data_IF_640922738927
#
_entry.id   IF_640922738927
#
_cell.length_a   1.000
_cell.length_b   1.000
_cell.length_c   1.000
_cell.angle_alpha   90.00
_cell.angle_beta   90.00
_cell.angle_gamma   90.00
#
_symmetry.space_group_name_H-M   'P 1'
#
loop_
_entity.id
_entity.type
_entity.pdbx_description
1 polymer ?
#
# COMPACT_ATOMS: atom_id res chain seq x y z
N UNK A 1 -7.11 9.29 7.17
CA UNK A 1 -7.33 8.17 6.62
C UNK A 1 -7.00 7.34 7.98
N UNK A 2 -7.91 6.14 7.54
CA UNK A 2 -8.02 4.96 8.69
C UNK A 2 -6.81 3.88 8.29
N UNK A 3 -6.22 3.00 9.27
CA UNK A 3 -5.41 1.81 9.20
C UNK A 3 -5.70 1.39 8.30
N UNK A 4 -6.78 0.71 8.46
CA UNK A 4 -7.99 -0.35 7.05
C UNK A 4 -7.92 0.40 5.92
N UNK A 5 -7.84 1.31 5.66
CA UNK A 5 -8.05 2.33 4.12
C UNK A 5 -5.79 1.92 3.48
N UNK A 6 -5.47 2.47 4.91
CA UNK A 6 -4.08 2.36 4.05
C UNK A 6 -3.41 1.19 3.86
N UNK A 7 -4.29 -0.30 4.74
CA UNK A 7 -3.63 -1.20 4.58
C UNK A 7 -4.20 -1.85 3.16
N UNK A 8 -5.57 -1.27 3.04
CA UNK A 8 -6.12 -2.09 1.62
C UNK A 8 -5.54 -0.96 0.25
N UNK A 9 -5.05 -0.05 0.49
CA UNK A 9 -3.83 0.69 -0.66
C UNK A 9 -2.54 0.16 -0.72
N UNK A 10 -2.24 -0.60 0.11
CA UNK A 10 -1.05 -0.82 0.23
C UNK A 10 -0.89 -2.45 -0.51
N UNK A 11 -1.95 -3.16 -0.15
CA UNK A 11 -2.44 -4.37 -0.88
C UNK A 11 -2.61 -4.20 -2.22
N UNK A 12 -3.39 -3.34 -2.72
CA UNK A 12 -3.73 -3.07 -3.90
C UNK A 12 -2.16 -2.40 -4.83
N UNK A 13 -1.57 -1.75 -4.08
CA UNK A 13 -0.53 -1.38 -4.69
C UNK A 13 0.64 -2.35 -5.02
N UNK A 14 0.73 -3.40 -3.83
CA UNK A 14 1.77 -4.71 -4.28
C UNK A 14 1.60 -5.44 -4.99
N UNK A 15 -0.60 -5.69 -5.04
CA UNK A 15 -0.81 -6.16 -6.16
C UNK A 15 -0.48 -5.64 -7.74
N UNK A 16 -0.06 -4.39 -7.95
CA UNK A 16 0.54 -4.01 -9.18
C UNK A 16 1.67 -4.30 -9.28
N UNK A 17 2.31 -3.97 -8.05
CA UNK A 17 3.92 -4.36 -7.97
C UNK A 17 4.72 -5.62 -8.46
N UNK A 18 3.87 -6.72 -7.86
CA UNK A 18 3.97 -7.78 -7.83
C UNK A 18 3.29 -8.70 -8.92
N UNK A 19 2.36 -8.26 -9.40
CA UNK A 19 1.16 -9.22 -10.06
C UNK A 19 1.03 -10.36 -9.69
N UNK A 20 0.40 -10.11 -7.89
CA UNK A 20 -0.09 -11.42 -7.54
C UNK A 20 -1.55 -11.08 -6.93
N UNK A 21 -2.69 -12.27 -7.56
CA UNK A 21 -3.89 -11.79 -6.91
C UNK A 21 -4.01 -12.14 -5.99
N UNK A 22 -3.60 -13.63 -5.29
CA UNK A 22 -3.71 -13.92 -4.07
C UNK A 22 -3.54 -13.30 -2.55
N UNK A 23 -5.11 -13.08 -2.09
CA UNK A 23 -4.98 -12.33 -0.55
C UNK A 23 -3.60 -12.59 0.28
N UNK A 24 -3.52 -14.37 0.32
CA UNK A 24 -2.66 -14.12 1.38
C UNK A 24 -0.68 -13.96 1.28
N UNK A 25 -0.86 -14.16 -0.58
CA UNK A 25 0.67 -14.17 -1.06
C UNK A 25 0.77 -12.38 -0.74
N UNK A 26 -0.40 -11.18 -1.06
CA UNK A 26 0.03 -9.94 -0.98
C UNK A 26 0.17 -9.80 0.13
N UNK A 27 -0.75 -10.18 1.19
CA UNK A 27 -0.08 -9.74 2.32
C UNK A 27 1.17 -10.17 3.16
N UNK A 28 1.75 -11.44 2.84
CA UNK A 28 3.05 -11.62 2.90
C UNK A 28 3.95 -10.87 2.12
N UNK A 29 3.85 -10.82 0.80
CA UNK A 29 4.33 -9.48 -0.04
C UNK A 29 4.70 -8.87 0.91
N UNK A 30 3.51 -7.71 1.16
CA UNK A 30 3.48 -6.62 2.16
C UNK A 30 4.10 -6.43 3.48
N UNK A 31 3.95 -7.70 4.28
CA UNK A 31 4.79 -7.69 5.10
C UNK A 31 6.46 -8.06 4.97
N UNK A 32 6.73 -8.68 3.83
CA UNK A 32 7.86 -8.87 3.44
C UNK A 32 8.72 -7.30 2.79
N UNK A 33 7.90 -6.25 2.28
CA UNK A 33 8.71 -4.77 2.22
C UNK A 33 8.10 -3.97 3.32
N UNK A 34 8.21 -4.56 4.59
CA UNK A 34 7.72 -3.92 5.84
C UNK A 34 6.76 -3.06 5.85
N UNK A 35 5.83 -2.88 4.45
CA UNK A 35 4.72 -2.18 4.63
C UNK A 35 3.45 -2.35 5.41
N UNK A 36 3.33 -3.62 5.87
CA UNK A 36 2.04 -4.12 6.86
C UNK A 36 3.33 -4.90 8.03
N UNK A 37 2.23 -4.97 9.13
CA UNK A 37 3.11 -5.67 10.20
C UNK A 37 2.28 -6.51 9.90
N UNK A 38 2.74 -7.83 11.36
CA UNK A 38 2.33 -9.29 11.34
C UNK A 38 0.56 -9.32 11.58
N UNK A 39 0.41 -8.30 11.70
CA UNK A 39 -1.04 -8.22 12.27
C UNK A 39 -1.86 -7.66 11.03
N UNK A 40 -1.06 -7.30 9.84
CA UNK A 40 -1.60 -6.35 8.58
C UNK A 40 -1.69 -5.07 8.92
N UNK A 41 -1.52 -4.24 10.10
CA UNK A 41 -1.39 -3.36 9.88
C UNK A 41 -0.62 -2.12 9.26
N UNK A 42 -0.97 -1.18 9.17
CA UNK A 42 0.79 -0.61 8.17
C UNK A 42 1.74 -0.11 9.03
N UNK A 43 2.40 -0.50 8.72
CA UNK A 43 4.22 0.10 9.30
C UNK A 43 4.00 1.91 8.94
N UNK A 44 4.63 2.79 9.56
CA UNK A 44 5.64 3.86 9.50
C UNK A 44 5.86 3.92 7.84
N UNK A 45 6.24 3.10 7.69
CA UNK A 45 7.01 2.82 6.32
C UNK A 45 5.59 2.51 5.03
N UNK A 46 5.06 2.15 5.50
CA UNK A 46 3.56 1.80 4.38
C UNK A 46 2.95 3.13 4.67
N UNK A 47 2.72 3.74 5.47
CA UNK A 47 2.02 4.91 5.58
C UNK A 47 2.78 6.04 4.74
N UNK A 48 4.14 5.87 4.74
CA UNK A 48 4.73 7.07 4.19
C UNK A 48 4.80 6.83 2.62
N UNK A 49 4.76 5.38 2.33
CA UNK A 49 4.26 4.75 0.97
C UNK A 49 2.86 5.60 0.39
N UNK A 50 1.77 5.23 0.69
CA UNK A 50 0.63 5.96 0.25
C UNK A 50 0.53 7.62 0.41
N UNK A 51 0.94 7.75 1.38
CA UNK A 51 1.16 9.52 1.36
C UNK A 51 1.49 9.54 0.23
N UNK A 52 3.07 9.06 -0.19
CA UNK A 52 3.34 9.57 -1.09
C UNK A 52 2.98 9.76 -2.36
N UNK A 53 2.37 8.04 -2.57
CA UNK A 53 1.52 7.66 -3.61
C UNK A 53 0.44 8.86 -3.90
N UNK A 54 -0.70 9.31 -2.87
CA UNK A 54 -1.75 9.44 -2.49
C UNK A 54 -1.34 11.53 -3.29
N UNK A 55 -0.10 11.56 -2.96
CA UNK A 55 0.90 13.25 -3.26
C UNK A 55 0.72 13.06 -4.98
N UNK A 56 1.15 12.03 -5.59
CA UNK A 56 1.60 11.85 -6.90
C UNK A 56 0.35 11.44 -7.79
N UNK A 57 -0.82 10.78 -7.11
CA UNK A 57 -1.68 11.08 -7.76
C UNK A 57 -2.42 12.05 -8.04
N UNK A 58 -2.57 13.17 -6.97
CA UNK A 58 -3.10 14.69 -7.30
C UNK A 58 -2.45 15.88 -7.99
N UNK A 59 -1.13 15.37 -7.76
CA UNK A 59 -0.22 16.26 -9.12
C UNK A 59 -0.66 15.55 -10.41
N UNK A 60 -0.55 14.30 -10.69
CA UNK A 60 -1.34 14.10 -12.00
C UNK A 60 -2.40 14.40 -12.50
N UNK A 61 -2.93 14.79 -11.47
CA UNK A 61 -4.75 15.20 -12.05
C UNK A 61 -4.66 16.08 -11.94
N UNK A 62 -4.10 17.23 -11.02
CA UNK A 62 -4.10 18.65 -11.61
C UNK A 62 -3.23 19.28 -12.98
N UNK A 63 -2.53 18.45 -13.59
CA UNK A 63 -1.95 18.92 -14.37
C UNK A 63 -2.85 18.56 -15.48
N UNK A 64 -3.84 17.75 -15.43
CA UNK A 64 -4.88 17.03 -16.68
C UNK A 64 -5.71 18.37 -17.15
#
# INVERSE_FOLDING_TARGET
>A
MTDDVIARNILKFVRQLDGVENNDRLLEAAIAHRWLDRRGAPTPAGRKLIDSFDTLQRIGQTTA
#
